data_IF_085402529201
#
_entry.id   IF_085402529201
#
_cell.length_a   1.000
_cell.length_b   1.000
_cell.length_c   1.000
_cell.angle_alpha   90.00
_cell.angle_beta   90.00
_cell.angle_gamma   90.00
#
_symmetry.space_group_name_H-M   'P 1'
#
loop_
_entity.id
_entity.type
_entity.pdbx_description
1 polymer ?
#
# COMPACT_ATOMS: atom_id res chain seq x y z
N UNK A 1 -4.49 -55.44 16.87
CA UNK A 1 -5.34 -54.20 16.27
C UNK A 1 -6.12 -53.72 14.92
N UNK A 2 -7.41 -53.58 15.22
CA UNK A 2 -8.31 -53.30 13.71
C UNK A 2 -7.46 -52.64 12.52
N UNK A 3 -7.10 -53.04 11.76
CA UNK A 3 -6.61 -52.12 10.28
C UNK A 3 -6.61 -51.44 10.38
N UNK A 4 -8.41 -51.05 10.24
CA UNK A 4 -9.28 -49.68 10.27
C UNK A 4 -8.94 -48.59 11.38
N UNK A 5 -8.79 -49.07 12.29
CA UNK A 5 -8.40 -47.90 13.70
C UNK A 5 -7.00 -47.14 13.29
N UNK A 6 -6.25 -48.17 12.65
CA UNK A 6 -4.77 -47.91 12.56
C UNK A 6 -5.01 -47.02 11.54
N UNK A 7 -5.72 -47.29 10.40
CA UNK A 7 -5.58 -46.17 9.38
C UNK A 7 -6.26 -45.06 9.96
N UNK A 8 -7.02 -45.07 11.12
CA UNK A 8 -8.32 -43.55 11.25
C UNK A 8 -6.91 -42.57 12.05
N UNK A 9 -6.09 -43.45 12.70
CA UNK A 9 -5.16 -42.79 13.67
C UNK A 9 -3.82 -41.66 12.73
N UNK A 10 -3.58 -42.87 11.49
CA UNK A 10 -2.56 -42.48 10.65
C UNK A 10 -3.47 -41.14 10.14
N UNK A 11 -4.70 -41.40 9.65
CA UNK A 11 -5.46 -39.96 8.98
C UNK A 11 -5.20 -38.77 9.50
N UNK A 12 -5.34 -38.88 11.04
CA UNK A 12 -5.81 -37.92 11.98
C UNK A 12 -4.32 -37.21 12.36
N UNK A 13 -2.97 -38.29 12.48
CA UNK A 13 -1.74 -37.19 12.92
C UNK A 13 -1.61 -36.70 11.18
N UNK A 14 -1.77 -37.16 10.02
CA UNK A 14 -1.69 -36.52 9.17
C UNK A 14 -2.29 -35.05 8.87
N UNK A 15 -3.17 -35.69 9.31
CA UNK A 15 -4.29 -34.01 9.05
C UNK A 15 -3.56 -32.90 10.36
N UNK A 16 -3.49 -33.57 11.37
CA UNK A 16 -2.70 -32.60 12.54
C UNK A 16 -1.31 -31.87 11.88
N UNK A 17 -0.48 -32.76 11.54
CA UNK A 17 0.82 -32.03 11.08
C UNK A 17 0.42 -31.48 9.95
N UNK A 18 -0.27 -31.53 8.98
CA UNK A 18 -0.69 -30.59 8.15
C UNK A 18 -1.01 -29.01 8.53
N UNK A 19 -1.89 -29.12 9.15
CA UNK A 19 -2.53 -27.92 10.22
C UNK A 19 -1.30 -27.17 10.72
N UNK A 20 -0.91 -27.65 11.33
CA UNK A 20 0.59 -27.45 12.33
C UNK A 20 1.27 -26.62 11.53
N UNK A 21 1.65 -27.09 10.38
CA UNK A 21 2.96 -26.41 8.71
C UNK A 21 2.41 -25.56 8.61
N UNK A 22 0.75 -25.73 7.98
CA UNK A 22 -0.09 -24.28 7.49
C UNK A 22 -0.18 -23.22 8.60
N UNK A 23 -0.29 -23.50 10.14
CA UNK A 23 0.05 -21.99 11.30
C UNK A 23 1.48 -21.77 11.47
N UNK A 24 2.06 -22.56 11.07
CA UNK A 24 3.92 -22.02 10.87
C UNK A 24 3.99 -21.05 9.70
N UNK A 25 3.67 -21.22 8.22
CA UNK A 25 3.54 -20.63 7.56
C UNK A 25 3.17 -19.23 7.38
N UNK A 26 1.54 -19.57 8.43
CA UNK A 26 1.04 -18.23 8.53
C UNK A 26 1.18 -17.34 9.47
N UNK A 27 1.99 -17.67 10.31
CA UNK A 27 2.69 -17.15 11.43
C UNK A 27 3.63 -16.24 10.69
N UNK A 28 4.86 -17.15 10.23
CA UNK A 28 6.17 -16.54 9.43
C UNK A 28 5.60 -15.55 8.20
N UNK A 29 4.36 -15.65 7.56
CA UNK A 29 4.07 -14.50 6.57
C UNK A 29 3.58 -13.55 7.37
N UNK A 30 2.87 -13.47 8.58
CA UNK A 30 1.97 -12.49 9.36
C UNK A 30 3.54 -11.52 9.84
N UNK A 31 4.46 -12.43 10.52
CA UNK A 31 5.54 -11.94 10.86
C UNK A 31 6.62 -10.82 10.00
N UNK A 32 6.45 -11.52 8.78
CA UNK A 32 7.43 -11.38 7.38
C UNK A 32 6.77 -9.59 7.08
N UNK A 33 4.74 -9.50 6.82
CA UNK A 33 4.42 -8.67 6.99
C UNK A 33 4.29 -7.17 7.94
N UNK A 34 4.28 -7.64 9.13
CA UNK A 34 4.69 -6.85 10.38
C UNK A 34 6.31 -6.02 10.77
N UNK A 35 6.98 -7.00 10.14
CA UNK A 35 8.45 -6.50 9.77
C UNK A 35 8.81 -5.26 8.74
N UNK A 36 7.80 -5.66 7.67
CA UNK A 36 7.68 -4.81 6.43
C UNK A 36 6.93 -3.39 6.93
N UNK A 37 5.44 -3.97 7.26
CA UNK A 37 5.01 -2.36 7.81
C UNK A 37 5.65 -1.86 9.11
N UNK A 38 6.56 -2.60 9.99
CA UNK A 38 7.10 -1.36 11.05
C UNK A 38 8.31 -0.58 10.40
N UNK A 39 9.32 -1.74 9.52
CA UNK A 39 10.48 -0.96 8.92
C UNK A 39 9.72 -0.21 8.04
N UNK A 40 8.50 -0.07 7.66
CA UNK A 40 8.50 1.12 6.62
C UNK A 40 8.23 2.61 7.12
N UNK A 41 7.58 2.00 7.92
CA UNK A 41 6.69 3.61 9.09
C UNK A 41 7.78 4.61 9.31
N UNK A 42 9.30 3.40 9.27
CA UNK A 42 10.76 4.61 9.72
C UNK A 42 11.73 4.56 9.07
N UNK A 43 11.80 3.83 7.53
CA UNK A 43 13.07 3.54 7.40
C UNK A 43 13.60 3.51 5.89
N UNK A 44 12.35 4.65 5.12
CA UNK A 44 13.24 5.29 3.86
C UNK A 44 14.17 6.43 3.83
N UNK A 45 14.57 6.28 5.30
CA UNK A 45 15.23 8.02 5.39
C UNK A 45 17.03 7.85 4.65
N UNK A 46 16.98 7.20 4.03
CA UNK A 46 18.23 6.93 3.39
C UNK A 46 18.44 6.56 1.90
N UNK A 47 16.67 6.16 1.29
CA UNK A 47 17.04 6.22 0.02
C UNK A 47 16.47 7.78 -1.34
N UNK A 48 17.39 8.17 -1.63
CA UNK A 48 16.69 9.29 -1.85
C UNK A 48 16.06 9.15 -3.38
N UNK A 49 15.14 8.82 -3.09
CA UNK A 49 13.83 7.80 -3.47
C UNK A 49 13.00 9.91 -4.22
N UNK A 50 13.11 9.66 -5.63
CA UNK A 50 12.45 10.95 -6.32
C UNK A 50 10.94 10.35 -7.49
N UNK A 51 10.30 10.81 -7.20
CA UNK A 51 9.61 10.63 -8.46
C UNK A 51 10.12 11.07 -10.00
N UNK A 52 9.53 10.33 -10.95
CA UNK A 52 10.04 10.82 -12.36
C UNK A 52 9.51 12.54 -12.59
N UNK A 53 10.25 12.97 -13.31
CA UNK A 53 10.50 14.51 -13.35
C UNK A 53 8.99 14.58 -14.06
N UNK A 54 8.22 13.66 -15.15
CA UNK A 54 7.07 13.84 -16.23
C UNK A 54 5.97 13.96 -14.26
N UNK A 55 6.17 13.64 -13.62
CA UNK A 55 4.90 13.47 -12.64
C UNK A 55 5.09 14.60 -11.70
N UNK A 56 6.45 15.45 -10.90
CA UNK A 56 7.09 16.26 -10.78
C UNK A 56 6.45 17.24 -10.90
N UNK A 57 6.94 17.67 -12.62
CA UNK A 57 6.38 18.56 -13.68
C UNK A 57 4.99 19.05 -13.55
N UNK A 58 4.24 18.13 -13.20
CA UNK A 58 2.79 18.16 -13.07
C UNK A 58 2.15 18.59 -11.38
N UNK A 59 3.07 18.53 -10.47
CA UNK A 59 2.72 18.77 -9.10
C UNK A 59 3.14 20.15 -8.93
N UNK A 60 2.25 20.83 -8.75
CA UNK A 60 2.29 22.19 -8.06
C UNK A 60 3.11 22.58 -6.58
N UNK A 61 3.97 21.86 -5.84
CA UNK A 61 4.64 22.02 -4.84
C UNK A 61 4.44 20.80 -4.04
N UNK A 62 4.57 20.89 -2.76
CA UNK A 62 4.56 19.66 -1.84
C UNK A 62 3.22 19.08 -1.54
N UNK A 63 2.80 18.04 -2.17
CA UNK A 63 1.79 17.16 -2.04
C UNK A 63 1.98 15.69 -1.67
N UNK A 64 0.46 15.47 -0.88
CA UNK A 64 0.33 13.85 -0.80
C UNK A 64 -0.18 13.52 -2.21
N UNK A 65 0.70 12.35 -2.56
CA UNK A 65 0.17 11.64 -3.54
C UNK A 65 0.23 10.31 -3.38
N UNK A 66 -1.07 9.61 -4.00
CA UNK A 66 -1.43 8.12 -4.12
C UNK A 66 -1.55 7.62 -5.15
N UNK A 67 -0.51 7.01 -5.10
CA UNK A 67 -0.27 5.02 -6.12
C UNK A 67 -0.86 4.27 -6.04
N UNK A 68 -2.10 3.98 -6.89
CA UNK A 68 -3.12 2.92 -6.70
C UNK A 68 -3.80 2.64 -8.37
N UNK A 69 -4.45 1.49 -8.12
CA UNK A 69 -5.05 1.44 -9.38
C UNK A 69 -6.87 0.94 -9.17
N UNK A 70 -7.76 1.11 -10.10
CA UNK A 70 -8.74 0.84 -10.22
C UNK A 70 -9.71 -0.63 -9.45
N UNK A 71 -9.20 -1.53 -9.58
CA UNK A 71 -9.02 -2.89 -9.46
C UNK A 71 -8.96 -3.05 -7.98
N UNK A 72 -8.55 -2.20 -7.06
CA UNK A 72 -8.31 -2.89 -5.92
C UNK A 72 -9.23 -1.61 -4.81
N UNK A 73 -9.98 -2.68 -4.11
CA UNK A 73 -10.99 -2.02 -2.84
C UNK A 73 -10.59 -1.48 -2.13
N UNK A 74 -9.25 -1.58 -1.55
CA UNK A 74 -8.39 -0.83 -0.52
C UNK A 74 -8.03 1.02 -1.14
N UNK A 75 -7.37 0.87 -2.99
CA UNK A 75 -7.39 1.55 -3.33
C UNK A 75 -8.35 2.56 -3.27
N UNK A 76 -9.54 2.06 -4.05
CA UNK A 76 -10.42 2.87 -3.97
C UNK A 76 -11.17 3.83 -2.67
N UNK A 77 -11.06 2.99 -2.10
CA UNK A 77 -11.27 3.45 -0.11
C UNK A 77 -10.26 4.64 0.32
N UNK A 78 -8.85 4.21 -0.36
CA UNK A 78 -7.92 5.33 -0.03
C UNK A 78 -8.40 6.46 -0.56
N UNK A 79 -8.80 6.20 -2.02
CA UNK A 79 -8.47 8.03 -3.20
C UNK A 79 -9.71 8.85 -2.25
N UNK A 80 -11.07 7.92 -2.12
CA UNK A 80 -12.31 8.75 -1.70
C UNK A 80 -11.61 9.41 0.25
N UNK A 81 -10.69 8.60 1.12
CA UNK A 81 -10.35 9.26 2.51
C UNK A 81 -9.43 10.18 2.32
N UNK A 82 -8.22 9.90 0.97
CA UNK A 82 -7.39 11.43 0.60
C UNK A 82 -8.21 12.36 0.52
N UNK A 83 -9.25 12.07 -0.81
CA UNK A 83 -10.13 13.20 -0.76
C UNK A 83 -10.62 14.04 -0.23
N UNK A 84 -11.02 14.00 1.42
CA UNK A 84 -11.62 14.26 2.35
C UNK A 84 -10.95 14.56 3.25
N UNK A 85 -9.16 14.18 3.37
CA UNK A 85 -8.19 14.80 4.58
C UNK A 85 -7.08 15.35 4.30
N UNK A 86 -6.64 15.40 2.63
CA UNK A 86 -6.02 15.87 2.09
C UNK A 86 -6.07 17.42 1.24
N UNK A 87 -5.12 18.09 1.89
CA UNK A 87 -5.04 19.69 0.99
C UNK A 87 -4.58 19.28 -0.94
N UNK A 88 -5.35 19.18 -1.83
CA UNK A 88 -5.28 19.10 -3.15
C UNK A 88 -4.31 17.77 -3.59
N UNK A 89 -5.31 16.62 -2.98
CA UNK A 89 -5.16 15.34 -3.23
C UNK A 89 -4.70 14.91 -4.83
N UNK A 90 -3.81 14.02 -4.88
CA UNK A 90 -3.31 13.52 -5.99
C UNK A 90 -3.07 12.16 -6.04
N UNK A 91 -3.91 11.73 -7.00
CA UNK A 91 -4.03 10.31 -7.62
C UNK A 91 -3.08 9.95 -9.00
N UNK A 92 -2.12 8.84 -8.47
CA UNK A 92 -0.70 8.76 -9.79
C UNK A 92 -1.27 7.51 -10.24
N UNK A 93 -1.67 6.74 -11.54
CA UNK A 93 -1.95 5.72 -11.59
C UNK A 93 -1.85 5.42 -13.35
N UNK A 94 -2.15 4.50 -13.86
CA UNK A 94 -2.09 3.72 -15.05
C UNK A 94 -3.14 4.16 -16.48
N UNK A 95 -3.81 4.41 -15.07
CA UNK A 95 -5.38 3.97 -15.80
C UNK A 95 -6.29 5.81 -15.94
N UNK A 96 -7.10 5.54 -16.95
CA UNK A 96 -7.87 6.82 -17.29
C UNK A 96 -8.98 7.17 -16.41
N UNK A 97 -9.60 8.56 -16.38
CA UNK A 97 -10.52 8.57 -15.42
C UNK A 97 -11.52 7.84 -14.99
N UNK A 98 -12.01 7.47 -16.79
CA UNK A 98 -13.01 6.83 -16.79
C UNK A 98 -12.83 5.43 -15.94
N UNK A 99 -12.12 4.71 -15.98
CA UNK A 99 -11.67 3.86 -14.32
C UNK A 99 -12.26 3.83 -13.34
N UNK A 100 -12.22 4.93 -12.63
CA UNK A 100 -12.40 5.44 -11.34
C UNK A 100 -13.44 6.20 -11.28
N UNK A 101 -15.31 5.86 -11.31
CA UNK A 101 -16.33 6.57 -11.37
C UNK A 101 -16.28 7.33 -10.41
N UNK A 102 -16.19 6.88 -9.47
CA UNK A 102 -15.86 7.16 -7.82
C UNK A 102 -15.12 8.24 -7.43
N UNK A 103 -14.14 8.37 -8.36
CA UNK A 103 -13.27 9.71 -7.41
C UNK A 103 -13.74 11.03 -7.86
N UNK A 104 -13.60 11.53 -6.35
CA UNK A 104 -14.38 12.90 -6.12
C UNK A 104 -13.27 14.41 -7.17
N UNK A 105 -13.87 14.66 -7.47
CA UNK A 105 -13.26 15.77 -8.66
C UNK A 105 -12.51 16.74 -8.01
N UNK A 106 -11.82 16.62 -6.53
CA UNK A 106 -10.82 17.57 -5.69
C UNK A 106 -9.61 16.76 -5.90
N UNK A 107 -9.57 15.71 -6.36
CA UNK A 107 -9.04 14.69 -6.55
C UNK A 107 -8.07 15.02 -8.05
N UNK A 108 -6.51 15.08 -8.00
CA UNK A 108 -6.02 15.39 -9.29
C UNK A 108 -5.84 14.17 -9.56
N UNK A 109 -6.09 13.58 -11.03
CA UNK A 109 -5.39 12.26 -11.37
C UNK A 109 -4.10 12.66 -12.50
N UNK A 110 -2.87 11.94 -12.30
CA UNK A 110 -1.69 12.30 -12.87
C UNK A 110 -1.93 10.64 -13.55
N UNK A 111 -2.34 10.34 -14.86
CA UNK A 111 -2.30 9.82 -16.00
C UNK A 111 -0.90 9.21 -16.36
N UNK A 112 0.25 8.24 -15.71
CA UNK A 112 2.08 8.27 -16.26
C UNK A 112 2.06 6.53 -15.87
N UNK A 113 1.91 5.93 -16.98
CA UNK A 113 2.53 4.47 -16.73
C UNK A 113 3.67 4.04 -16.33
N UNK A 114 4.61 4.74 -16.82
CA UNK A 114 6.14 4.69 -16.54
C UNK A 114 6.22 5.05 -15.36
N UNK A 115 5.73 5.49 -14.63
CA UNK A 115 6.11 5.98 -12.99
C UNK A 115 5.18 5.32 -12.62
N UNK A 116 3.94 4.82 -12.70
CA UNK A 116 3.35 3.66 -11.97
C UNK A 116 4.35 2.42 -11.98
N UNK A 117 4.20 1.92 -13.23
CA UNK A 117 5.16 0.88 -13.51
C UNK A 117 6.75 0.74 -11.99
N UNK A 118 7.25 1.92 -12.34
CA UNK A 118 8.39 2.15 -11.73
C UNK A 118 8.29 1.66 -9.75
N UNK A 119 7.00 2.13 -9.21
CA UNK A 119 6.40 1.98 -7.69
C UNK A 119 5.94 0.84 -7.82
N UNK A 120 5.28 0.24 -8.72
CA UNK A 120 4.54 -0.99 -8.66
C UNK A 120 5.03 -2.20 -7.49
N UNK A 121 6.00 -2.04 -8.01
CA UNK A 121 6.59 -3.20 -6.98
C UNK A 121 6.72 -3.71 -5.73
N UNK A 122 6.17 -2.48 -4.89
CA UNK A 122 6.39 -1.95 -3.96
C UNK A 122 4.93 -1.83 -3.26
N UNK A 123 3.59 -2.98 -3.81
CA UNK A 123 2.33 -3.16 -4.26
C UNK A 123 1.13 -2.19 -3.38
N UNK A 124 0.29 -1.17 -4.07
CA UNK A 124 -0.28 -0.25 -4.13
C UNK A 124 -1.23 -0.86 -2.71
N UNK A 125 -2.50 -0.12 -2.41
CA UNK A 125 -1.98 1.72 -2.48
C UNK A 125 -0.75 1.82 -1.88
N UNK A 126 0.11 3.23 -1.91
CA UNK A 126 1.02 3.71 -1.65
C UNK A 126 0.41 5.16 -1.21
N UNK A 127 0.89 5.69 -0.09
CA UNK A 127 0.53 7.20 0.24
C UNK A 127 2.24 7.63 0.48
N UNK A 128 2.22 8.64 -0.79
CA UNK A 128 3.93 8.94 -0.56
C UNK A 128 3.23 10.63 0.19
N UNK A 129 4.46 10.87 0.49
CA UNK A 129 4.39 13.01 0.98
C UNK A 129 5.47 13.43 0.08
N UNK A 130 5.32 14.18 -1.13
CA UNK A 130 6.16 14.55 -1.91
C UNK A 130 6.76 16.13 -1.76
N UNK A 131 7.61 16.57 -1.68
CA UNK A 131 8.27 17.77 -1.75
C UNK A 131 8.43 18.12 -2.60
N UNK A 132 8.53 19.25 -2.91
CA UNK A 132 8.83 20.35 -4.17
C UNK A 132 8.96 20.66 -5.37
N UNK A 133 10.36 19.46 -4.94
CA UNK A 133 11.80 19.55 -6.07
C UNK A 133 11.69 17.42 -6.47
N UNK A 134 9.88 17.30 -5.67
CA UNK A 134 10.01 15.64 -6.17
C UNK A 134 10.62 14.50 -5.37
N UNK A 135 11.29 15.11 -4.21
CA UNK A 135 12.13 13.96 -3.31
C UNK A 135 10.17 13.52 -2.48
N UNK A 136 10.75 12.31 -2.23
CA UNK A 136 9.48 11.33 -1.33
C UNK A 136 10.03 11.81 -0.27
N UNK A 137 9.41 12.30 0.88
CA UNK A 137 9.75 12.33 2.52
C UNK A 137 9.54 11.77 3.18
N UNK A 138 8.31 10.69 2.47
CA UNK A 138 7.41 9.75 3.12
C UNK A 138 6.71 8.70 2.40
N UNK A 139 6.85 7.50 2.75
CA UNK A 139 6.31 6.48 2.00
C UNK A 139 5.59 5.24 3.06
N UNK A 140 4.44 5.58 2.77
CA UNK A 140 3.15 4.28 4.06
C UNK A 140 2.70 3.93 2.71
N UNK A 141 2.52 2.00 3.27
CA UNK A 141 1.95 0.67 2.86
C UNK A 141 0.85 0.93 3.19
N UNK A 142 -0.44 1.15 3.25
CA UNK A 142 -1.79 1.06 3.98
C UNK A 142 -2.08 -0.73 3.30
N UNK A 143 -2.24 -1.45 4.77
CA UNK A 143 -2.38 -2.81 4.52
C UNK A 143 -4.64 -3.00 4.98
N UNK A 144 -4.94 -1.88 5.29
CA UNK A 144 -5.94 -1.52 5.74
C UNK A 144 -6.88 -0.18 6.22
N UNK A 145 -7.72 -0.16 6.30
CA UNK A 145 -9.03 0.82 5.83
C UNK A 145 -8.21 1.94 7.65
N UNK A 146 -7.63 0.96 8.51
CA UNK A 146 -7.39 1.87 9.57
C UNK A 146 -6.06 2.59 9.65
N UNK A 147 -4.99 1.36 8.43
CA UNK A 147 -3.81 2.49 8.51
C UNK A 147 -3.85 3.56 7.60
N UNK A 148 -5.00 3.62 6.54
CA UNK A 148 -5.30 4.50 5.74
C UNK A 148 -5.43 6.18 6.84
N UNK A 149 -6.90 5.56 7.82
CA UNK A 149 -6.75 6.99 8.23
C UNK A 149 -6.31 7.01 9.41
N UNK A 150 -5.07 6.48 10.02
CA UNK A 150 -4.35 6.89 10.78
C UNK A 150 -2.73 7.48 9.69
N UNK A 151 -2.56 6.79 8.61
CA UNK A 151 -1.67 7.91 7.79
C UNK A 151 -1.94 9.20 7.23
N UNK A 152 -3.48 9.54 6.79
CA UNK A 152 -4.09 10.58 6.65
C UNK A 152 -4.43 11.80 7.85
N UNK A 153 -4.21 10.96 9.26
CA UNK A 153 -4.56 11.83 10.69
C UNK A 153 -2.92 12.78 10.94
N UNK A 154 -2.27 11.62 10.29
CA UNK A 154 -0.40 11.93 10.95
C UNK A 154 -0.19 13.88 10.76
N UNK A 155 -0.09 14.01 11.11
CA UNK A 155 0.24 15.32 10.95
C UNK A 155 1.65 15.41 10.00
N UNK A 156 1.83 16.12 9.21
CA UNK A 156 2.96 16.50 7.90
C UNK A 156 4.05 16.34 9.01
N UNK A 157 5.17 15.76 9.38
CA UNK A 157 6.32 16.38 10.23
C UNK A 157 7.12 17.46 8.56
N UNK A 158 6.72 18.48 9.24
CA UNK A 158 7.31 19.55 8.53
C UNK A 158 9.05 19.16 9.18
N UNK A 159 9.99 18.96 7.79
CA UNK A 159 11.06 18.79 8.44
C UNK A 159 11.74 20.11 8.56
N UNK A 160 12.30 20.26 9.87
CA UNK A 160 13.02 21.08 10.48
C UNK A 160 14.03 21.46 9.51
#
# INVERSE_FOLDING_TARGET
MDPVLALLILAWAAITLLYLGLAAVLREVRLLRRGLTAGQATGLGGTDLRLPESVTAKLAGPRTVLVADSGCPLCQFTATELARHADRPVLLTYEDRAAWPELPGSVELITDRDAWQGLAHLNPPMLLSVAADGRIDSLVLPTSAADVLRALRAPERQPS
#
